data_IF_015738553012
#
_entry.id   IF_015738553012
#
_cell.length_a   1.000
_cell.length_b   1.000
_cell.length_c   1.000
_cell.angle_alpha   90.00
_cell.angle_beta   90.00
_cell.angle_gamma   90.00
#
_symmetry.space_group_name_H-M   'P 1'
#
loop_
_entity.id
_entity.type
_entity.pdbx_description
1 polymer ?
#
# COMPACT_ATOMS: atom_id res chain seq x y z
N UNK A 1 -15.36 10.48 -13.04
CA UNK A 1 -15.39 9.12 -12.87
C UNK A 1 -14.45 8.86 -12.11
N UNK A 2 -14.82 7.13 -11.53
CA UNK A 2 -13.46 6.93 -10.39
C UNK A 2 -12.23 6.73 -11.38
N UNK A 3 -11.02 7.34 -10.87
CA UNK A 3 -9.70 6.52 -11.68
C UNK A 3 -10.02 5.10 -11.20
N UNK A 4 -9.47 4.97 -12.91
CA UNK A 4 -8.92 3.45 -13.40
C UNK A 4 -7.73 3.41 -13.26
N UNK A 5 -7.19 2.21 -12.91
CA UNK A 5 -5.95 1.54 -12.29
C UNK A 5 -5.83 0.27 -13.16
N UNK A 6 -4.26 0.16 -14.11
CA UNK A 6 -3.84 -0.70 -14.20
C UNK A 6 -2.97 -1.57 -13.63
N UNK A 7 -4.09 -2.47 -12.61
CA UNK A 7 -3.73 -3.48 -11.76
C UNK A 7 -3.73 -4.61 -12.95
N UNK A 8 -2.41 -5.58 -13.34
CA UNK A 8 -2.58 -6.56 -13.82
C UNK A 8 -3.52 -7.58 -13.98
N UNK A 9 -3.88 -8.04 -15.10
CA UNK A 9 -5.24 -8.53 -15.22
C UNK A 9 -5.66 -9.80 -14.32
N UNK A 10 -4.43 -10.78 -14.46
CA UNK A 10 -4.51 -11.79 -13.53
C UNK A 10 -4.75 -12.13 -11.64
N UNK A 11 -4.42 -10.76 -11.65
CA UNK A 11 -4.98 -10.07 -9.86
C UNK A 11 -6.82 -10.36 -10.03
N UNK A 12 -7.53 -10.12 -11.29
CA UNK A 12 -8.99 -9.79 -11.52
C UNK A 12 -9.82 -11.26 -11.33
N UNK A 13 -10.71 -11.15 -10.56
CA UNK A 13 -11.53 -12.62 -11.32
C UNK A 13 -12.43 -12.09 -12.14
N UNK A 14 -12.80 -13.31 -13.19
CA UNK A 14 -13.93 -12.86 -14.46
C UNK A 14 -15.13 -12.49 -13.71
N UNK A 15 -15.45 -13.34 -12.62
CA UNK A 15 -16.59 -13.44 -12.08
C UNK A 15 -17.00 -12.54 -11.38
N UNK A 16 -15.72 -11.86 -10.57
CA UNK A 16 -16.19 -10.83 -8.97
C UNK A 16 -16.18 -9.37 -10.56
N UNK A 17 -15.41 -9.60 -11.30
CA UNK A 17 -15.23 -8.24 -12.16
C UNK A 17 -16.37 -7.81 -12.43
N UNK A 18 -17.53 -9.13 -12.98
CA UNK A 18 -19.06 -9.00 -13.66
C UNK A 18 -20.25 -8.63 -12.56
N UNK A 19 -19.75 -9.06 -11.04
CA UNK A 19 -20.53 -8.78 -9.61
C UNK A 19 -19.78 -7.21 -9.56
N UNK A 20 -18.78 -7.15 -9.28
CA UNK A 20 -18.79 -5.61 -9.25
C UNK A 20 -19.21 -4.45 -10.52
N UNK A 21 -19.09 -4.76 -11.91
CA UNK A 21 -19.72 -3.84 -12.92
C UNK A 21 -21.31 -3.91 -12.43
N UNK A 22 -22.08 -5.10 -12.46
CA UNK A 22 -23.57 -4.82 -11.96
C UNK A 22 -23.88 -4.00 -11.23
N UNK A 23 -23.05 -4.04 -9.89
CA UNK A 23 -23.44 -3.37 -9.03
C UNK A 23 -22.94 -1.73 -8.81
N UNK A 24 -21.97 -1.62 -9.75
CA UNK A 24 -21.95 -0.25 -10.27
C UNK A 24 -22.88 0.38 -11.29
N UNK A 25 -23.37 -0.27 -12.22
CA UNK A 25 -24.30 0.21 -12.95
C UNK A 25 -25.59 0.82 -12.03
N UNK A 26 -26.00 -0.57 -11.07
CA UNK A 26 -27.37 -0.47 -10.72
C UNK A 26 -27.28 0.38 -9.48
N UNK A 27 -26.21 0.60 -8.43
CA UNK A 27 -25.63 1.34 -7.26
C UNK A 27 -24.54 1.68 -7.72
N UNK A 28 -24.39 3.19 -8.15
CA UNK A 28 -23.33 3.57 -8.57
C UNK A 28 -22.61 4.78 -7.28
N UNK A 29 -23.48 5.26 -6.23
CA UNK A 29 -23.15 5.52 -5.46
C UNK A 29 -22.72 4.54 -4.18
N UNK A 30 -22.88 3.20 -4.12
CA UNK A 30 -22.51 2.22 -3.05
C UNK A 30 -23.67 2.71 -2.02
N UNK A 31 -24.97 3.30 -2.05
CA UNK A 31 -25.74 3.68 -1.20
C UNK A 31 -26.47 2.20 -0.56
N UNK A 32 -26.78 1.55 -1.07
CA UNK A 32 -26.80 -0.20 -0.83
C UNK A 32 -25.78 -0.96 -0.30
N UNK A 33 -25.34 -1.50 0.73
CA UNK A 33 -24.69 -1.97 1.59
C UNK A 33 -25.21 -3.39 1.87
N UNK A 34 -26.11 -3.84 1.12
CA UNK A 34 -26.28 -5.15 1.01
C UNK A 34 -25.64 -6.09 -0.09
N UNK A 35 -25.20 -7.11 0.59
CA UNK A 35 -24.43 -8.12 -0.25
C UNK A 35 -24.76 -8.40 -1.97
N UNK A 36 -24.10 -8.70 -2.82
CA UNK A 36 -24.51 -9.28 -3.72
C UNK A 36 -24.98 -10.64 -3.56
N UNK A 37 -26.13 -11.13 -4.41
CA UNK A 37 -26.62 -12.27 -4.18
C UNK A 37 -26.07 -13.14 -5.69
N UNK A 38 -25.96 -14.35 -5.76
CA UNK A 38 -25.59 -15.23 -6.84
C UNK A 38 -26.55 -16.32 -6.14
N UNK A 39 -27.17 -17.03 -7.17
CA UNK A 39 -28.54 -17.59 -7.14
C UNK A 39 -28.43 -18.96 -7.66
N UNK A 40 -28.60 -20.23 -7.60
CA UNK A 40 -28.09 -21.33 -8.45
C UNK A 40 -29.27 -22.19 -7.86
N UNK A 41 -30.27 -21.70 -6.98
CA UNK A 41 -31.27 -22.67 -6.21
C UNK A 41 -30.69 -23.43 -5.38
N UNK A 42 -30.15 -24.44 -5.18
CA UNK A 42 -30.33 -25.07 -4.01
C UNK A 42 -28.91 -24.54 -3.33
N UNK A 43 -27.88 -23.48 -4.02
CA UNK A 43 -26.95 -23.10 -3.44
C UNK A 43 -26.90 -21.54 -3.80
N UNK A 44 -26.36 -20.49 -2.73
CA UNK A 44 -26.83 -19.55 -3.09
C UNK A 44 -25.38 -18.80 -2.36
N UNK A 45 -24.82 -18.19 -3.38
CA UNK A 45 -23.44 -17.24 -2.74
C UNK A 45 -23.65 -15.94 -2.57
N UNK A 46 -23.07 -15.69 -1.38
CA UNK A 46 -23.68 -13.83 -0.97
C UNK A 46 -22.14 -13.36 -0.71
N UNK A 47 -21.89 -12.08 -1.25
CA UNK A 47 -20.74 -11.65 -1.80
C UNK A 47 -20.81 -9.84 -1.16
N UNK A 48 -20.02 -9.78 0.04
CA UNK A 48 -20.21 -8.59 0.56
C UNK A 48 -19.98 -7.60 -0.82
N UNK A 49 -20.70 -6.43 0.27
CA UNK A 49 -20.95 -5.37 -1.09
C UNK A 49 -19.43 -4.53 -1.12
N UNK A 50 -18.50 -4.80 -0.44
CA UNK A 50 -16.81 -4.07 -0.14
C UNK A 50 -16.12 -4.84 0.09
N UNK A 51 -15.21 -5.42 -0.67
CA UNK A 51 -14.44 -6.76 -0.91
C UNK A 51 -13.27 -6.31 -1.93
N UNK A 52 -12.22 -7.23 -2.00
CA UNK A 52 -11.08 -6.98 -2.38
C UNK A 52 -10.15 -5.71 -2.71
N UNK A 53 -9.26 -5.42 -3.54
CA UNK A 53 -8.81 -3.95 -3.33
C UNK A 53 -9.18 -2.93 -3.40
N UNK A 54 -8.62 -2.40 -2.08
CA UNK A 54 -9.42 -0.58 -2.46
C UNK A 54 -8.24 0.12 -2.64
N UNK A 55 -8.50 1.56 -2.87
CA UNK A 55 -7.61 2.70 -3.60
C UNK A 55 -6.41 2.61 -3.66
N UNK A 56 -5.74 2.63 -2.15
CA UNK A 56 -4.42 2.59 -1.93
C UNK A 56 -3.62 1.01 -2.05
N UNK A 57 -4.25 0.32 -2.43
CA UNK A 57 -3.90 -1.61 -2.89
C UNK A 57 -3.58 -1.18 -4.16
N UNK A 58 -4.57 -0.79 -4.80
CA UNK A 58 -4.76 -0.37 -6.28
C UNK A 58 -3.60 0.29 -7.21
N UNK A 59 -3.44 1.52 -6.32
CA UNK A 59 -2.53 2.63 -6.80
C UNK A 59 -0.91 2.15 -6.13
N UNK A 60 -0.80 1.05 -5.27
CA UNK A 60 0.11 0.58 -4.69
C UNK A 60 1.16 -0.60 -6.10
N UNK A 61 0.08 -1.24 -6.24
CA UNK A 61 0.39 -2.31 -7.53
C UNK A 61 0.88 -1.34 -8.41
N UNK A 62 -0.14 -0.66 -9.03
CA UNK A 62 0.29 0.23 -10.59
C UNK A 62 1.69 0.97 -10.31
N UNK A 63 2.18 1.57 -8.80
CA UNK A 63 2.88 2.15 -9.08
C UNK A 63 4.29 1.45 -9.26
N UNK A 64 4.26 -0.13 -8.37
CA UNK A 64 5.33 -0.86 -7.99
C UNK A 64 5.42 -1.40 -9.59
N UNK A 65 4.50 -1.99 -10.47
CA UNK A 65 4.91 -2.51 -11.49
C UNK A 65 5.09 -1.46 -12.54
N UNK A 66 4.70 0.20 -13.00
CA UNK A 66 5.15 0.97 -13.13
C UNK A 66 7.06 1.30 -12.75
N UNK A 67 7.35 1.10 -11.89
CA UNK A 67 8.62 1.11 -11.37
C UNK A 67 9.79 0.26 -12.23
N UNK A 68 9.00 -1.49 -11.99
CA UNK A 68 9.53 -2.38 -12.85
C UNK A 68 10.00 -2.09 -14.62
N UNK A 69 8.57 -1.46 -15.18
CA UNK A 69 8.55 -1.35 -16.53
C UNK A 69 9.71 0.08 -16.58
N UNK A 70 9.63 1.39 -16.01
CA UNK A 70 10.75 1.95 -16.23
C UNK A 70 12.06 1.83 -15.52
N UNK A 71 12.32 0.90 -15.17
CA UNK A 71 13.86 0.85 -14.84
C UNK A 71 14.56 -0.83 -15.28
N UNK A 72 14.18 -0.86 -16.56
CA UNK A 72 14.90 -2.32 -16.86
C UNK A 72 16.13 -2.62 -16.33
N UNK A 73 16.46 -3.87 -16.23
CA UNK A 73 18.12 -3.93 -15.40
C UNK A 73 18.29 -3.37 -14.16
N UNK A 74 17.78 -2.60 -13.31
CA UNK A 74 18.16 -1.71 -12.56
C UNK A 74 17.34 -2.36 -11.04
N UNK A 75 18.37 -2.15 -10.25
CA UNK A 75 18.38 -2.99 -8.73
C UNK A 75 16.97 -2.37 -8.19
N UNK A 76 15.98 -3.46 -7.79
CA UNK A 76 14.81 -2.52 -7.31
C UNK A 76 14.71 -2.95 -5.72
N UNK A 77 14.33 -2.71 -5.21
CA UNK A 77 14.11 -2.63 -3.70
C UNK A 77 12.44 -2.27 -2.67
N UNK A 78 11.63 -3.23 -2.37
CA UNK A 78 10.98 -2.73 -1.84
C UNK A 78 11.25 -2.80 -0.07
N UNK A 79 11.20 -1.71 0.78
CA UNK A 79 11.40 -1.53 1.94
C UNK A 79 10.98 -2.72 3.30
N UNK A 80 9.35 -3.27 2.75
CA UNK A 80 8.91 -4.41 2.72
C UNK A 80 8.08 -5.02 2.47
N UNK A 81 6.67 -5.58 2.69
CA UNK A 81 5.87 -5.93 1.88
C UNK A 81 5.12 -4.91 1.52
N UNK A 82 4.97 -4.90 0.22
CA UNK A 82 4.26 -3.66 -0.32
C UNK A 82 2.78 -3.57 -0.33
N UNK A 83 2.01 -4.42 0.32
CA UNK A 83 1.33 -5.05 1.00
C UNK A 83 1.07 -6.41 1.72
N UNK A 84 0.00 -6.73 2.88
CA UNK A 84 0.00 -7.75 3.42
C UNK A 84 -0.60 -8.95 2.47
N UNK A 85 -0.31 -9.47 1.26
CA UNK A 85 -0.76 -10.35 0.41
C UNK A 85 -0.02 -10.91 -0.36
N UNK A 86 0.34 -12.24 0.43
CA UNK A 86 1.75 -13.09 -0.07
C UNK A 86 1.69 -13.19 -1.41
N UNK A 87 0.74 -13.49 -2.02
CA UNK A 87 0.36 -13.51 -3.53
C UNK A 87 1.13 -12.47 -4.76
N UNK A 88 0.81 -11.19 -3.85
CA UNK A 88 1.43 -10.02 -4.48
C UNK A 88 2.81 -9.97 -4.36
N UNK A 89 3.28 -10.37 -3.24
CA UNK A 89 4.72 -10.20 -2.63
C UNK A 89 5.81 -11.04 -3.53
N UNK A 90 4.92 -12.13 -4.00
CA UNK A 90 5.75 -13.56 -4.40
C UNK A 90 6.12 -13.02 -6.04
N UNK A 91 4.84 -12.31 -6.16
CA UNK A 91 4.64 -12.01 -7.60
C UNK A 91 5.44 -10.72 -7.97
N UNK A 92 5.93 -10.32 -7.04
CA UNK A 92 6.84 -9.17 -7.58
C UNK A 92 8.44 -9.81 -6.78
N UNK A 93 8.67 -10.54 -5.93
CA UNK A 93 9.64 -11.34 -5.91
C UNK A 93 10.45 -12.01 -7.14
N UNK A 94 8.97 -13.24 -7.89
CA UNK A 94 9.91 -13.40 -9.44
C UNK A 94 9.66 -12.53 -10.45
N UNK A 95 9.41 -11.28 -10.17
CA UNK A 95 10.12 -9.83 -11.02
C UNK A 95 11.24 -9.19 -10.66
N UNK A 96 12.50 -10.04 -10.01
CA UNK A 96 13.28 -9.69 -9.11
C UNK A 96 13.34 -8.33 -8.15
N UNK A 97 11.99 -8.16 -7.57
CA UNK A 97 12.07 -6.87 -6.35
C UNK A 97 12.77 -7.94 -5.15
N UNK A 98 13.94 -7.67 -4.48
CA UNK A 98 13.94 -7.93 -3.00
C UNK A 98 13.63 -6.93 -2.47
N UNK A 99 13.44 -7.84 -0.74
CA UNK A 99 12.96 -6.85 -0.08
C UNK A 99 14.28 -6.43 1.30
N UNK A 100 13.70 -5.29 1.67
CA UNK A 100 14.89 -4.89 2.59
C UNK A 100 15.05 -5.04 3.97
N UNK A 101 13.39 -5.68 4.77
CA UNK A 101 12.90 -5.63 5.60
C UNK A 101 11.69 -6.47 5.59
N UNK A 102 11.73 -7.21 7.16
CA UNK A 102 10.37 -7.73 7.43
C UNK A 102 9.45 -7.13 7.80
N UNK A 103 7.81 -7.27 8.55
CA UNK A 103 6.80 -6.11 8.59
C UNK A 103 7.40 -6.03 9.79
N UNK A 104 8.02 -6.75 10.79
CA UNK A 104 8.09 -6.28 12.19
C UNK A 104 9.44 -5.40 12.03
N UNK A 105 10.26 -4.82 10.98
CA UNK A 105 11.36 -4.11 10.66
C UNK A 105 12.72 -4.32 10.95
N UNK A 106 12.56 -6.31 11.13
CA UNK A 106 13.67 -6.49 10.99
C UNK A 106 14.74 -6.50 9.40
N UNK A 107 16.29 -6.47 9.66
CA UNK A 107 16.58 -5.82 8.27
C UNK A 107 17.23 -7.30 7.66
N UNK A 108 16.71 -7.76 6.44
CA UNK A 108 16.55 -8.84 5.75
C UNK A 108 18.01 -8.17 4.84
N UNK A 109 18.56 -7.60 4.07
CA UNK A 109 19.53 -6.70 3.63
C UNK A 109 19.78 -5.42 4.20
N UNK A 110 21.28 -5.12 5.07
CA UNK A 110 21.87 -4.05 5.44
C UNK A 110 21.76 -2.91 4.47
N UNK A 111 21.61 -1.56 5.19
CA UNK A 111 20.82 -0.55 3.74
C UNK A 111 22.62 0.05 3.35
N UNK A 112 23.58 -1.19 4.14
CA UNK A 112 24.97 -0.43 3.67
C UNK A 112 25.08 -1.25 2.34
N UNK A 113 24.17 -2.38 2.01
CA UNK A 113 24.21 -3.06 0.48
C UNK A 113 23.77 -2.13 -0.28
N UNK A 114 22.62 -1.09 -0.57
CA UNK A 114 22.69 -0.04 -1.01
C UNK A 114 23.38 1.04 -1.72
N UNK A 115 23.58 0.98 -3.34
CA UNK A 115 24.08 1.38 -4.03
C UNK A 115 23.35 2.73 -4.68
N UNK A 116 24.41 4.25 -4.43
CA UNK A 116 23.76 5.54 -5.12
C UNK A 116 23.46 5.23 -6.45
N UNK A 117 22.03 5.23 -6.97
CA UNK A 117 20.83 4.82 -8.15
C UNK A 117 20.45 3.53 -8.17
N UNK A 118 20.39 2.84 -6.76
CA UNK A 118 19.62 2.03 -6.51
C UNK A 118 17.77 2.71 -6.26
N UNK A 119 17.46 1.89 -6.25
CA UNK A 119 15.17 2.54 -6.17
C UNK A 119 14.56 1.53 -4.97
N UNK A 120 14.56 2.36 -4.00
CA UNK A 120 13.33 2.03 -3.16
C UNK A 120 11.91 2.14 -3.67
N UNK A 121 11.33 1.15 -2.90
CA UNK A 121 9.81 0.97 -3.27
C UNK A 121 9.12 1.32 -1.57
N UNK A 122 8.52 2.79 -1.54
CA UNK A 122 8.38 2.71 0.04
C UNK A 122 6.52 1.84 -0.27
N UNK A 123 6.32 1.72 0.97
CA UNK A 123 4.81 0.01 0.75
C UNK A 123 3.72 1.10 1.02
N UNK A 124 2.90 0.52 0.91
CA UNK A 124 1.52 1.32 0.68
C UNK A 124 0.98 1.79 2.61
N UNK A 125 1.91 1.59 3.48
CA UNK A 125 1.53 1.67 5.01
C UNK A 125 2.60 2.84 5.13
N UNK A 126 3.44 3.17 4.24
CA UNK A 126 4.65 4.20 4.64
C UNK A 126 5.78 3.75 5.29
N UNK A 127 6.91 4.47 5.80
CA UNK A 127 7.95 4.70 6.14
C UNK A 127 7.87 5.58 7.37
N UNK A 128 8.76 5.14 8.61
CA UNK A 128 8.86 6.40 9.28
C UNK A 128 10.02 7.28 8.76
N UNK A 129 10.14 8.53 9.55
CA UNK A 129 10.99 9.60 9.32
C UNK A 129 12.44 9.45 9.34
N UNK A 130 12.59 8.24 10.10
CA UNK A 130 14.20 7.85 10.50
C UNK A 130 14.44 6.94 9.40
N UNK A 131 14.21 6.05 8.65
CA UNK A 131 14.36 5.22 7.90
C UNK A 131 13.89 5.80 6.38
N UNK A 132 13.15 7.01 6.35
CA UNK A 132 13.36 7.51 4.99
C UNK A 132 15.01 8.77 4.91
N UNK A 133 15.46 9.11 6.37
CA UNK A 133 16.26 9.88 6.62
C UNK A 133 17.86 9.17 6.50
N UNK A 134 17.41 7.74 6.64
CA UNK A 134 19.05 6.94 6.57
C UNK A 134 18.59 6.48 5.15
N UNK A 135 18.38 6.33 4.38
CA UNK A 135 17.74 6.09 2.97
C UNK A 135 18.37 7.18 2.04
N UNK A 136 18.22 8.66 2.51
CA UNK A 136 18.01 9.79 2.05
C UNK A 136 19.69 9.85 2.03
N UNK A 137 20.62 9.71 3.26
CA UNK A 137 21.85 9.69 3.56
C UNK A 137 22.76 8.64 2.54
N UNK A 138 21.52 8.01 1.70
CA UNK A 138 22.84 6.86 1.18
C UNK A 138 22.74 7.26 -0.38
N UNK A 139 21.95 8.41 -0.43
CA UNK A 139 21.61 8.58 -2.23
C UNK A 139 20.37 7.57 -2.98
N UNK A 140 19.54 7.18 -2.12
CA UNK A 140 18.62 5.99 -2.56
C UNK A 140 18.00 7.32 -2.47
N UNK A 141 16.69 7.33 -3.90
CA UNK A 141 15.50 7.66 -3.94
C UNK A 141 14.20 6.95 -3.11
N UNK A 142 13.73 7.76 -2.46
CA UNK A 142 12.41 6.70 -2.09
C UNK A 142 11.24 7.73 -2.29
N UNK A 143 10.96 9.06 -3.09
CA UNK A 143 10.39 9.92 -3.35
C UNK A 143 9.36 9.04 -4.66
N UNK A 144 9.94 8.91 -5.76
CA UNK A 144 9.79 8.83 -7.23
C UNK A 144 8.74 7.47 -7.12
N UNK A 145 8.82 6.41 -6.19
CA UNK A 145 7.98 4.86 -6.37
C UNK A 145 7.48 5.11 -4.58
N UNK A 146 7.44 6.09 -4.11
CA UNK A 146 6.60 6.12 -2.60
C UNK A 146 4.94 5.82 -2.92
N UNK A 147 4.77 4.16 -2.43
CA UNK A 147 3.15 4.10 -3.01
C UNK A 147 2.60 3.92 -1.49
N UNK A 148 2.58 5.07 -0.40
CA UNK A 148 2.02 5.27 0.70
C UNK A 148 0.59 5.83 0.44
N UNK A 149 -0.27 4.93 0.98
CA UNK A 149 -1.80 5.40 0.59
C UNK A 149 -1.82 7.11 1.32
N UNK A 150 -2.50 7.49 0.24
CA UNK A 150 -3.00 9.25 0.69
C UNK A 150 -3.77 8.81 1.89
N UNK A 151 -5.07 7.88 2.10
CA UNK A 151 -5.77 7.95 3.33
C UNK A 151 -4.69 7.67 4.79
N UNK A 152 -3.72 7.30 4.61
CA UNK A 152 -2.39 7.03 5.50
C UNK A 152 -1.86 8.54 5.90
N UNK A 153 -1.42 9.57 4.82
CA UNK A 153 -0.83 10.54 4.81
C UNK A 153 -1.66 11.36 5.42
N UNK A 154 -3.04 10.98 5.01
CA UNK A 154 -4.14 12.06 5.58
C UNK A 154 -4.20 12.19 7.03
N UNK A 155 -3.92 11.09 7.61
CA UNK A 155 -3.73 10.63 9.18
C UNK A 155 -2.52 11.60 9.62
N UNK A 156 -1.58 11.27 9.27
CA UNK A 156 -0.21 11.86 9.49
C UNK A 156 -0.42 13.46 9.39
N UNK A 157 -0.92 13.96 8.78
CA UNK A 157 -0.91 15.72 8.11
C UNK A 157 -2.18 16.27 9.36
N UNK A 158 -2.79 14.93 9.64
CA UNK A 158 -4.28 15.67 10.82
C UNK A 158 -3.17 15.66 11.94
N UNK A 159 -2.43 14.57 12.12
CA UNK A 159 -1.73 14.72 13.74
C UNK A 159 -0.69 15.80 13.86
N UNK A 160 0.31 16.21 13.02
CA UNK A 160 0.81 16.88 12.67
C UNK A 160 0.23 18.63 12.97
N UNK A 161 -0.99 18.73 12.42
CA UNK A 161 -1.93 20.10 12.54
C UNK A 161 -2.54 20.37 13.81
N UNK A 162 -3.08 19.01 14.65
CA UNK A 162 -3.22 18.79 15.98
C UNK A 162 -2.28 19.18 17.09
N UNK A 163 -0.75 18.43 17.06
CA UNK A 163 0.22 18.60 17.55
C UNK A 163 0.88 19.95 17.81
N UNK A 164 0.68 20.05 16.20
CA UNK A 164 1.47 22.27 16.17
C UNK A 164 0.32 23.14 17.16
N UNK A 165 -0.78 22.80 17.41
CA UNK A 165 -1.74 23.28 18.13
C UNK A 165 -1.49 23.04 19.90
N UNK A 166 -0.52 22.28 20.13
CA UNK A 166 -0.09 22.19 21.54
C UNK A 166 -1.00 20.94 22.09
N UNK A 167 -1.59 19.99 21.28
CA UNK A 167 -3.05 19.04 21.64
C UNK A 167 -2.07 17.62 21.53
N UNK A 168 -2.01 16.79 22.89
CA UNK A 168 -1.68 15.50 22.68
C UNK A 168 -2.14 14.52 21.63
N UNK A 169 -1.40 13.99 20.82
CA UNK A 169 -1.86 13.05 19.78
C UNK A 169 -1.51 11.70 20.68
N UNK A 170 -2.93 10.89 20.19
CA UNK A 170 -2.82 9.21 20.87
C UNK A 170 -3.04 8.24 19.55
N UNK A 171 -2.65 7.76 19.27
CA UNK A 171 -2.25 6.89 18.17
C UNK A 171 -3.09 5.30 18.70
N UNK A 172 -4.19 4.99 18.16
CA UNK A 172 -4.48 3.79 18.33
C UNK A 172 -4.17 3.00 17.21
N UNK A 173 -3.62 1.78 17.87
CA UNK A 173 -3.23 0.70 16.97
C UNK A 173 -2.27 -0.43 17.22
N UNK A 174 -1.71 -1.22 16.71
CA UNK A 174 -0.75 -2.41 16.75
C UNK A 174 0.37 -1.76 17.47
N UNK A 175 0.84 -1.48 17.88
CA UNK A 175 2.44 -1.12 18.46
C UNK A 175 3.42 -1.47 16.85
N UNK A 176 3.50 -2.44 17.24
CA UNK A 176 4.69 -3.40 15.92
C UNK A 176 4.28 -2.96 14.82
N UNK A 177 2.79 -3.03 13.80
CA UNK A 177 2.25 -2.64 12.64
C UNK A 177 3.48 -1.74 11.92
N UNK A 178 3.82 -1.93 10.52
CA UNK A 178 4.40 -0.88 10.00
C UNK A 178 3.65 0.47 9.87
N UNK A 179 2.39 0.51 9.54
CA UNK A 179 1.62 1.38 9.81
C UNK A 179 1.18 2.69 11.17
N UNK A 180 1.34 1.81 11.78
CA UNK A 180 1.45 2.49 13.31
C UNK A 180 2.82 2.62 13.88
N UNK A 181 3.81 2.39 12.99
CA UNK A 181 5.26 2.95 13.24
C UNK A 181 5.76 3.94 12.64
N UNK A 182 5.18 4.43 11.32
CA UNK A 182 5.29 5.23 10.77
C UNK A 182 4.41 6.70 11.28
N UNK A 183 3.16 5.94 11.42
CA UNK A 183 2.35 7.29 11.79
C UNK A 183 3.25 7.56 13.35
N UNK A 184 2.93 6.89 13.87
CA UNK A 184 3.97 7.29 15.21
C UNK A 184 5.27 8.29 15.38
N UNK A 185 6.11 7.83 14.06
CA UNK A 185 7.11 9.03 13.98
C UNK A 185 7.07 10.10 13.18
N UNK A 186 5.46 10.20 12.11
CA UNK A 186 5.03 11.64 11.45
C UNK A 186 4.46 12.40 12.93
N UNK A 187 4.02 11.58 13.77
CA UNK A 187 2.87 12.57 14.62
C UNK A 187 3.67 13.21 15.70
N UNK A 188 4.83 12.81 16.13
CA UNK A 188 5.71 12.75 17.05
C UNK A 188 6.93 14.31 16.63
N UNK A 189 7.56 13.93 15.44
CA UNK A 189 8.12 15.27 15.06
C UNK A 189 7.14 16.71 14.87
N UNK A 190 6.18 16.48 15.27
CA UNK A 190 5.35 17.95 15.08
C UNK A 190 4.61 18.20 16.44
N UNK A 191 4.73 17.60 17.79
CA UNK A 191 4.31 17.62 18.93
C UNK A 191 5.51 17.92 19.59
#
# INVERSE_FOLDING_TARGET
MARQFNVPAFYRSPIIGRVKEARRVTDPRKRDLSPSVLDFGPVRFKLARHFGFCYGVENAIEIAYRALEENPGRRLFLLSEMIHNPRVNDDLRRRGIRFLRTTQGEQLIPFDELAPGDLVIIPAFGASLEVEAELARRGVDTQRYNTTCPFVEKVWKRSEQIGTKGYTVVVHGKRYHEETRATFSHAKEAA
#
